data_IF_540671261396
#
_entry.id   IF_540671261396
#
_cell.length_a   1.000
_cell.length_b   1.000
_cell.length_c   1.000
_cell.angle_alpha   90.00
_cell.angle_beta   90.00
_cell.angle_gamma   90.00
#
_symmetry.space_group_name_H-M   'P 1'
#
loop_
_entity.id
_entity.type
_entity.pdbx_description
1 polymer ?
#
# COMPACT_ATOMS: atom_id res chain seq x y z
N UNK A 1 -34.36 66.84 45.19
CA UNK A 1 -34.34 66.65 43.95
C UNK A 1 -32.82 66.12 43.14
N UNK A 2 -32.76 64.44 43.75
CA UNK A 2 -31.57 63.78 43.50
C UNK A 2 -31.64 62.83 42.24
N UNK A 3 -31.29 63.00 40.94
CA UNK A 3 -30.70 62.38 39.74
C UNK A 3 -30.00 61.09 40.06
N UNK A 4 -30.22 59.63 40.08
CA UNK A 4 -28.98 58.72 40.22
C UNK A 4 -29.00 58.35 38.78
N UNK A 5 -28.04 58.19 38.49
CA UNK A 5 -27.46 57.79 36.81
C UNK A 5 -27.01 56.58 36.92
N UNK A 6 -27.58 55.34 36.59
CA UNK A 6 -27.37 53.77 36.19
C UNK A 6 -26.70 53.88 35.20
N UNK A 7 -25.36 53.34 35.47
CA UNK A 7 -24.17 52.89 34.76
C UNK A 7 -24.28 51.29 34.68
N UNK A 8 -24.70 51.67 33.06
CA UNK A 8 -24.68 49.74 32.07
C UNK A 8 -23.54 49.44 32.35
N UNK A 9 -23.28 48.24 33.11
CA UNK A 9 -21.89 47.08 32.37
C UNK A 9 -22.75 46.68 30.83
N UNK A 10 -21.55 47.12 30.12
CA UNK A 10 -21.73 46.10 29.21
C UNK A 10 -20.83 44.95 28.93
N UNK A 11 -21.10 43.42 29.01
CA UNK A 11 -21.12 42.14 28.91
C UNK A 11 -19.95 42.37 27.50
N UNK A 12 -18.93 42.30 27.94
CA UNK A 12 -17.81 41.96 26.03
C UNK A 12 -17.38 40.43 26.42
N UNK A 13 -18.35 39.76 25.59
CA UNK A 13 -18.09 38.25 25.06
C UNK A 13 -17.01 37.80 24.45
N UNK A 14 -16.29 37.15 25.17
CA UNK A 14 -14.81 36.74 24.03
C UNK A 14 -15.42 36.03 23.38
N UNK A 15 -15.42 35.96 22.06
CA UNK A 15 -15.23 34.49 21.19
C UNK A 15 -14.23 33.70 21.25
N UNK A 16 -13.93 33.06 21.68
CA UNK A 16 -12.78 31.65 21.56
C UNK A 16 -12.91 30.88 20.25
N UNK A 17 -12.51 31.20 18.93
CA UNK A 17 -12.01 30.91 17.89
C UNK A 17 -11.28 29.34 18.54
N UNK A 18 -11.90 28.35 18.37
CA UNK A 18 -11.50 27.02 18.61
C UNK A 18 -10.66 26.45 16.93
N UNK A 19 -9.62 27.22 16.98
CA UNK A 19 -8.91 26.79 15.72
C UNK A 19 -8.53 24.93 16.25
N UNK A 20 -9.60 24.16 14.89
CA UNK A 20 -9.02 22.97 14.89
C UNK A 20 -7.67 22.89 13.88
N UNK A 21 -6.85 22.31 14.64
CA UNK A 21 -5.66 21.79 13.55
C UNK A 21 -5.98 20.33 13.20
N UNK A 22 -6.40 20.62 11.58
CA UNK A 22 -6.56 19.51 10.75
C UNK A 22 -4.94 18.62 11.11
N UNK A 23 -4.82 17.76 11.88
CA UNK A 23 -3.52 16.96 11.76
C UNK A 23 -3.34 16.38 10.35
N UNK A 24 -2.42 16.76 9.81
CA UNK A 24 -1.98 16.34 8.75
C UNK A 24 -1.66 15.11 9.22
N UNK A 25 -1.52 13.95 8.22
CA UNK A 25 -1.62 12.75 8.10
C UNK A 25 0.23 12.21 8.56
N UNK A 26 1.02 11.65 9.50
CA UNK A 26 1.91 11.81 10.22
C UNK A 26 2.99 10.60 9.12
N UNK A 27 2.54 10.75 8.36
CA UNK A 27 3.06 10.32 6.57
C UNK A 27 4.70 11.20 6.54
N UNK A 28 4.56 12.22 6.67
CA UNK A 28 5.52 13.56 6.50
C UNK A 28 7.35 12.92 7.09
N UNK A 29 7.16 11.98 7.94
CA UNK A 29 8.82 11.63 8.39
C UNK A 29 8.85 10.26 8.41
N UNK A 30 7.85 9.21 7.86
CA UNK A 30 7.61 7.66 8.01
C UNK A 30 8.64 7.43 6.71
N UNK A 31 8.73 6.67 6.85
CA UNK A 31 9.68 6.00 5.28
C UNK A 31 8.57 5.46 4.79
N UNK A 32 8.90 4.93 3.60
CA UNK A 32 7.90 4.40 2.53
C UNK A 32 7.91 2.93 3.32
N UNK A 33 6.66 2.67 3.04
CA UNK A 33 5.54 1.63 3.43
C UNK A 33 4.62 0.89 2.69
N UNK A 34 4.64 -0.24 2.49
CA UNK A 34 3.15 -1.13 2.19
C UNK A 34 1.88 0.08 1.57
N UNK A 35 1.60 0.01 0.96
CA UNK A 35 -0.11 0.75 0.44
C UNK A 35 0.67 1.79 -0.35
N UNK A 36 1.58 2.17 0.30
CA UNK A 36 1.49 4.20 -0.03
C UNK A 36 1.88 4.37 -1.42
N UNK A 37 1.49 5.49 -2.07
CA UNK A 37 1.67 5.73 -3.51
C UNK A 37 3.00 6.02 -3.96
N UNK A 38 3.36 4.91 -5.14
CA UNK A 38 4.38 5.11 -5.80
C UNK A 38 4.65 5.59 -6.93
N UNK A 39 5.12 6.43 -7.98
CA UNK A 39 5.01 6.82 -9.31
C UNK A 39 6.24 7.69 -9.49
N UNK A 40 6.38 7.61 -11.20
CA UNK A 40 7.31 7.89 -11.57
C UNK A 40 6.72 8.87 -13.15
N UNK A 41 7.54 9.28 -13.89
CA UNK A 41 6.74 10.66 -14.43
C UNK A 41 5.24 10.32 -15.58
N UNK A 42 5.27 8.59 -15.64
CA UNK A 42 4.34 8.27 -16.67
C UNK A 42 2.94 7.51 -16.06
N UNK A 43 3.72 6.92 -15.06
CA UNK A 43 2.41 5.88 -14.00
C UNK A 43 2.33 6.20 -12.58
N UNK A 44 1.32 5.68 -12.22
CA UNK A 44 0.98 6.13 -10.40
C UNK A 44 0.56 4.20 -10.07
N UNK A 45 1.18 3.93 -9.17
CA UNK A 45 0.71 2.73 -8.77
C UNK A 45 0.99 2.83 -7.04
N UNK A 46 1.01 1.37 -6.52
CA UNK A 46 0.93 1.33 -5.17
C UNK A 46 2.00 0.36 -4.78
N UNK A 47 3.14 1.00 -3.82
CA UNK A 47 3.95 -0.35 -3.14
C UNK A 47 3.58 -1.25 -2.11
N UNK A 48 3.92 -2.77 -2.78
CA UNK A 48 3.61 -3.83 -2.33
C UNK A 48 4.30 -3.82 -1.26
N UNK A 49 4.30 -5.27 -1.11
CA UNK A 49 5.05 -5.70 0.19
C UNK A 49 7.11 -5.29 0.08
N UNK A 50 7.25 -4.75 1.24
CA UNK A 50 8.84 -4.48 1.29
C UNK A 50 9.64 -5.90 1.33
N UNK A 51 11.01 -5.82 1.09
CA UNK A 51 11.42 -6.77 0.73
C UNK A 51 13.13 -6.76 0.93
N UNK A 52 13.69 -7.38 1.30
CA UNK A 52 15.09 -7.62 1.64
C UNK A 52 15.51 -8.52 0.00
N UNK A 53 16.94 -8.37 -0.29
CA UNK A 53 17.37 -9.04 -1.46
C UNK A 53 18.55 -9.99 -0.45
N UNK A 54 19.62 -11.18 -0.53
CA UNK A 54 20.47 -11.55 -0.57
C UNK A 54 21.75 -11.14 -0.22
N UNK A 55 21.40 -9.94 -1.13
CA UNK A 55 22.77 -8.74 -1.28
C UNK A 55 22.54 -7.54 -0.30
N UNK A 56 21.54 -7.90 0.48
CA UNK A 56 21.03 -7.24 1.67
C UNK A 56 20.47 -5.42 0.68
N UNK A 57 20.16 -5.58 -0.35
CA UNK A 57 19.47 -4.61 -0.67
C UNK A 57 18.43 -4.39 -0.03
N UNK A 58 17.40 -3.20 -0.08
CA UNK A 58 16.12 -3.60 0.09
C UNK A 58 15.28 -2.95 -1.50
N UNK A 59 13.85 -3.59 -1.29
CA UNK A 59 12.98 -3.48 -2.35
C UNK A 59 11.87 -3.10 -2.03
N UNK A 60 10.87 -2.49 -2.79
CA UNK A 60 9.39 -2.59 -2.67
C UNK A 60 8.88 -3.14 -4.00
N UNK A 61 7.85 -4.22 -3.75
CA UNK A 61 7.17 -5.09 -4.96
C UNK A 61 6.04 -3.74 -5.53
N UNK A 62 5.92 -4.34 -6.74
CA UNK A 62 4.66 -3.55 -7.39
C UNK A 62 4.19 -4.43 -8.28
N UNK A 63 3.09 -3.75 -9.26
CA UNK A 63 2.70 -4.85 -10.38
C UNK A 63 3.66 -4.45 -11.70
N UNK A 64 3.69 -5.33 -12.30
CA UNK A 64 4.48 -5.83 -13.34
C UNK A 64 4.47 -4.31 -15.08
N UNK A 65 2.73 -4.33 -14.75
CA UNK A 65 2.35 -3.37 -15.84
C UNK A 65 2.64 -1.41 -15.48
N UNK A 66 3.06 -1.35 -14.52
CA UNK A 66 3.64 -0.18 -13.54
C UNK A 66 5.06 0.22 -14.80
N UNK A 67 5.73 -1.03 -15.03
CA UNK A 67 6.84 -0.91 -15.65
C UNK A 67 6.72 -0.36 -16.70
N UNK A 68 7.00 0.97 -17.45
CA UNK A 68 7.34 1.57 -18.65
C UNK A 68 8.61 0.90 -19.82
N UNK A 69 9.47 0.25 -18.78
CA UNK A 69 11.05 -0.03 -19.21
C UNK A 69 11.72 1.03 -19.75
N UNK A 70 11.47 2.27 -19.18
CA UNK A 70 12.60 3.45 -19.86
C UNK A 70 13.34 3.47 -19.08
N UNK A 71 13.40 3.10 -17.72
CA UNK A 71 14.32 2.89 -16.52
C UNK A 71 14.45 4.59 -15.68
N UNK A 72 12.53 4.93 -15.71
CA UNK A 72 12.18 6.23 -14.69
C UNK A 72 12.91 5.71 -13.34
N UNK A 73 12.83 7.27 -12.47
CA UNK A 73 13.34 7.33 -11.18
C UNK A 73 11.78 7.20 -10.70
N UNK A 74 11.72 6.11 -9.77
CA UNK A 74 10.32 6.14 -8.48
C UNK A 74 10.65 6.93 -7.80
N UNK A 75 9.23 7.72 -7.60
CA UNK A 75 9.46 8.58 -6.55
C UNK A 75 7.80 8.26 -5.13
N UNK A 76 8.35 8.82 -4.39
CA UNK A 76 6.80 8.32 -3.43
C UNK A 76 6.90 9.77 -2.29
N UNK A 77 5.71 9.80 -1.59
CA UNK A 77 5.07 10.92 -0.88
C UNK A 77 5.14 12.64 -1.57
N UNK A 78 6.23 13.49 -1.46
CA UNK A 78 5.69 14.65 -2.61
C UNK A 78 6.95 14.70 -3.00
N UNK A 79 7.36 13.64 -3.87
CA UNK A 79 8.30 13.44 -5.01
C UNK A 79 9.66 13.13 -4.07
N UNK A 80 9.43 12.42 -2.86
CA UNK A 80 11.16 11.98 -2.73
C UNK A 80 11.74 10.75 -3.43
N UNK A 81 13.16 10.67 -3.54
CA UNK A 81 13.52 9.81 -4.26
C UNK A 81 13.37 8.31 -3.94
N UNK A 82 13.04 7.35 -4.64
CA UNK A 82 12.86 6.05 -3.97
C UNK A 82 14.01 4.86 -5.06
N UNK A 83 13.70 4.97 -5.71
CA UNK A 83 14.96 4.00 -6.47
C UNK A 83 14.02 3.71 -8.05
N UNK A 84 14.70 2.49 -9.03
CA UNK A 84 14.26 2.22 -10.30
C UNK A 84 14.30 0.50 -10.02
N UNK A 85 12.84 0.70 -10.89
CA UNK A 85 12.53 -0.54 -11.68
C UNK A 85 13.70 -1.59 -11.98
N UNK A 86 14.32 -2.74 -10.73
CA UNK A 86 15.18 -3.20 -11.21
C UNK A 86 14.87 -5.06 -12.09
N UNK A 87 14.05 -5.19 -11.58
CA UNK A 87 13.66 -6.44 -12.73
C UNK A 87 11.54 -6.39 -12.24
N UNK A 88 11.18 -7.04 -13.97
CA UNK A 88 9.67 -6.77 -13.48
C UNK A 88 9.02 -8.53 -14.92
N UNK A 89 8.19 -8.53 -14.72
CA UNK A 89 7.47 -9.66 -15.12
C UNK A 89 6.35 -9.15 -16.20
N UNK A 90 5.88 -8.96 -17.09
CA UNK A 90 5.20 -8.38 -17.95
C UNK A 90 4.24 -9.85 -18.70
N UNK A 91 4.74 -11.00 -18.83
CA UNK A 91 4.36 -11.97 -19.86
C UNK A 91 3.22 -12.62 -19.18
N UNK A 92 1.76 -12.04 -19.54
CA UNK A 92 0.50 -13.11 -19.50
C UNK A 92 0.15 -12.48 -17.94
N UNK A 93 -0.93 -13.01 -17.93
CA UNK A 93 -1.80 -12.69 -16.49
C UNK A 93 -1.69 -13.28 -15.17
N UNK A 94 -0.53 -14.02 -15.30
CA UNK A 94 0.27 -14.74 -14.48
C UNK A 94 1.62 -14.57 -14.22
N UNK A 95 2.00 -13.38 -14.11
CA UNK A 95 3.33 -12.70 -13.89
C UNK A 95 4.00 -11.27 -13.85
N UNK A 96 2.39 -10.26 -13.79
CA UNK A 96 3.07 -9.12 -13.96
C UNK A 96 2.96 -8.60 -12.38
N UNK A 97 4.39 -8.53 -12.10
CA UNK A 97 5.08 -7.88 -11.18
C UNK A 97 5.88 -7.64 -11.47
N UNK A 98 6.34 -6.49 -10.38
CA UNK A 98 7.93 -5.69 -10.38
C UNK A 98 8.50 -5.55 -9.14
N UNK A 99 9.80 -5.47 -9.11
CA UNK A 99 10.38 -4.55 -7.57
C UNK A 99 11.19 -3.21 -7.92
N UNK A 100 11.24 -2.44 -7.60
CA UNK A 100 11.63 -1.67 -6.92
C UNK A 100 13.02 -1.54 -6.21
N UNK A 101 14.31 -1.13 -6.34
CA UNK A 101 15.37 -1.41 -5.93
C UNK A 101 15.37 0.14 -5.15
N UNK A 102 15.55 -0.21 -3.78
CA UNK A 102 15.84 1.31 -3.23
C UNK A 102 17.19 1.63 -3.25
N UNK A 103 16.86 3.25 -3.18
CA UNK A 103 18.54 4.03 -3.62
C UNK A 103 18.46 3.78 -1.90
N UNK A 104 19.99 3.73 -1.97
CA UNK A 104 21.06 3.28 -0.54
C UNK A 104 20.91 4.98 0.24
N UNK A 105 20.33 5.68 -0.36
CA UNK A 105 20.24 6.77 0.39
C UNK A 105 18.54 7.07 1.02
N UNK A 106 17.81 5.98 0.77
CA UNK A 106 16.10 6.13 0.98
C UNK A 106 16.22 5.21 2.80
N UNK A 107 17.55 4.20 2.61
CA UNK A 107 17.77 3.05 3.58
C UNK A 107 16.40 2.14 4.24
N UNK A 108 16.15 1.45 4.78
CA UNK A 108 15.62 0.26 5.54
C UNK A 108 13.51 0.93 4.91
N UNK A 109 12.90 0.20 4.10
CA UNK A 109 11.40 0.80 4.46
C UNK A 109 11.10 -0.20 5.72
N UNK A 110 9.58 0.84 6.00
CA UNK A 110 8.97 -0.10 7.33
C UNK A 110 8.03 -1.52 6.33
N UNK A 111 8.59 -2.01 7.19
CA UNK A 111 7.93 -3.67 6.41
C UNK A 111 6.19 -3.77 6.19
N UNK A 112 5.78 -3.10 7.53
CA UNK A 112 4.56 -3.29 7.91
C UNK A 112 3.74 -2.83 6.79
N UNK A 113 2.58 -3.55 6.69
CA UNK A 113 1.58 -3.32 5.26
C UNK A 113 0.59 -1.99 6.02
N UNK A 114 0.78 -0.71 4.90
CA UNK A 114 0.20 0.24 5.33
C UNK A 114 0.48 0.83 7.38
N UNK A 115 1.33 0.82 7.26
CA UNK A 115 2.54 1.23 8.49
C UNK A 115 2.22 0.76 9.54
N UNK A 116 1.36 -0.68 10.11
CA UNK A 116 0.52 -0.75 10.65
C UNK A 116 0.31 -2.49 11.28
N UNK A 117 0.37 -3.01 10.09
CA UNK A 117 0.17 -4.85 9.96
C UNK A 117 1.74 -5.28 10.01
N UNK A 118 2.22 -5.80 10.81
CA UNK A 118 3.59 -6.58 10.89
C UNK A 118 2.90 -7.86 9.83
N UNK A 119 3.84 -7.95 9.00
CA UNK A 119 3.82 -9.40 8.27
C UNK A 119 5.14 -10.55 9.14
N UNK A 120 3.98 -11.52 9.22
CA UNK A 120 4.66 -12.67 10.15
C UNK A 120 4.99 -13.63 9.00
N UNK A 121 4.35 -13.70 7.54
CA UNK A 121 4.75 -15.03 6.99
C UNK A 121 4.05 -14.70 5.44
N UNK A 122 4.30 -15.65 4.61
CA UNK A 122 3.80 -15.78 3.45
C UNK A 122 3.17 -16.53 3.02
N UNK A 123 2.03 -16.82 2.48
CA UNK A 123 1.32 -17.77 2.29
C UNK A 123 1.34 -18.26 0.68
N UNK A 124 1.94 -19.90 0.73
CA UNK A 124 1.67 -20.58 -0.43
C UNK A 124 0.48 -20.82 -0.64
N UNK A 125 0.03 -21.47 -2.25
CA UNK A 125 -1.09 -21.62 -3.00
C UNK A 125 -2.06 -22.05 -2.40
N UNK A 126 -1.78 -23.35 -1.53
CA UNK A 126 -2.20 -24.46 -0.99
C UNK A 126 -2.70 -24.12 0.64
N UNK A 127 -2.31 -22.91 1.28
CA UNK A 127 -2.63 -22.63 2.03
C UNK A 127 -3.72 -21.32 2.19
N UNK A 128 -4.21 -20.86 0.99
CA UNK A 128 -5.29 -20.09 0.90
C UNK A 128 -6.31 -20.86 0.55
N UNK A 129 -7.46 -20.35 1.10
CA UNK A 129 -8.75 -20.87 0.85
C UNK A 129 -9.94 -20.09 0.48
N UNK A 130 -10.59 -20.91 -0.22
CA UNK A 130 -11.81 -19.87 -0.90
C UNK A 130 -12.72 -19.85 0.42
N UNK A 131 -13.22 -18.68 0.19
CA UNK A 131 -14.10 -17.93 1.57
C UNK A 131 -13.55 -17.51 2.65
N UNK A 132 -12.18 -17.56 2.84
CA UNK A 132 -11.41 -17.12 3.77
C UNK A 132 -11.70 -15.12 3.55
N UNK A 133 -11.38 -14.55 4.76
CA UNK A 133 -11.46 -13.32 4.66
C UNK A 133 -9.82 -12.70 3.74
N UNK A 134 -9.90 -11.78 3.31
CA UNK A 134 -8.94 -11.21 2.44
C UNK A 134 -8.88 -9.80 2.38
N UNK A 135 -7.66 -8.87 2.64
CA UNK A 135 -7.54 -7.66 2.31
C UNK A 135 -6.61 -7.34 1.42
N UNK A 136 -6.69 -6.21 1.23
CA UNK A 136 -5.43 -5.06 0.85
C UNK A 136 -5.40 -3.94 0.68
N UNK A 137 -4.22 -3.30 0.83
CA UNK A 137 -4.31 -1.86 1.23
C UNK A 137 -3.53 -0.82 -0.29
N UNK A 138 -4.67 -0.17 -1.04
CA UNK A 138 -4.14 0.78 -1.87
C UNK A 138 -3.92 2.09 -1.44
N UNK A 139 -3.33 2.44 -2.38
CA UNK A 139 -2.77 4.26 -2.59
C UNK A 139 -4.07 4.96 -3.08
N UNK A 140 -5.10 4.65 -3.77
CA UNK A 140 -6.11 5.32 -3.98
C UNK A 140 -7.88 4.81 -2.92
N UNK A 141 -7.99 3.81 -3.09
CA UNK A 141 -8.99 3.03 -2.07
C UNK A 141 -8.28 2.74 -0.64
N UNK A 142 -7.73 2.69 -0.56
CA UNK A 142 -6.97 2.40 1.42
C UNK A 142 -7.31 1.22 1.59
N UNK A 143 -7.58 0.27 2.84
CA UNK A 143 -8.03 -0.75 3.23
C UNK A 143 -9.36 -1.41 2.50
N UNK A 144 -9.30 -1.94 1.73
CA UNK A 144 -10.73 -3.19 1.16
C UNK A 144 -10.53 -4.46 1.29
N UNK A 145 -11.13 -5.00 2.37
CA UNK A 145 -11.42 -6.20 2.68
C UNK A 145 -12.59 -7.16 2.00
N UNK A 146 -12.58 -8.45 1.10
CA UNK A 146 -13.79 -9.48 1.11
C UNK A 146 -12.93 -10.45 0.77
N UNK A 147 -13.61 -11.69 0.52
CA UNK A 147 -13.09 -13.27 0.61
C UNK A 147 -12.25 -13.46 -0.25
N UNK A 148 -11.65 -14.77 -0.37
CA UNK A 148 -11.12 -15.40 -1.77
C UNK A 148 -12.39 -16.00 -2.46
N UNK A 149 -12.51 -15.58 -3.37
CA UNK A 149 -13.26 -16.72 -4.70
C UNK A 149 -12.72 -17.79 -5.17
N UNK A 150 -11.25 -17.46 -5.40
CA UNK A 150 -10.44 -18.57 -5.88
C UNK A 150 -9.29 -18.71 -6.55
N UNK A 151 -8.40 -19.63 -5.98
CA UNK A 151 -7.22 -19.79 -6.25
C UNK A 151 -6.71 -20.28 -7.74
N UNK A 152 -5.91 -20.13 -8.44
CA UNK A 152 -5.79 -20.58 -9.90
C UNK A 152 -4.44 -20.15 -10.52
N UNK A 153 -3.66 -20.72 -11.11
CA UNK A 153 -2.33 -20.56 -12.26
C UNK A 153 -1.51 -19.60 -11.50
N UNK A 154 -1.40 -19.76 -10.31
CA UNK A 154 -0.69 -18.55 -8.94
C UNK A 154 -1.18 -17.05 -9.22
N UNK A 155 -2.64 -17.08 -9.30
CA UNK A 155 -3.56 -16.20 -9.47
C UNK A 155 -4.31 -16.11 -7.67
N UNK A 156 -4.59 -15.37 -6.89
CA UNK A 156 -5.77 -15.19 -6.72
C UNK A 156 -6.62 -14.38 -6.49
N UNK A 157 -8.10 -15.04 -6.99
CA UNK A 157 -8.89 -13.68 -7.16
C UNK A 157 -9.62 -13.65 -5.84
N UNK A 158 -10.08 -12.16 -5.47
CA UNK A 158 -10.82 -12.16 -4.54
C UNK A 158 -12.02 -11.07 -4.57
N UNK A 159 -13.29 -11.16 -3.84
CA UNK A 159 -13.98 -9.99 -3.87
C UNK A 159 -13.48 -8.62 -3.11
N UNK A 160 -12.77 -8.29 -3.48
CA UNK A 160 -11.85 -6.44 -3.37
C UNK A 160 -12.39 -5.41 -3.62
N UNK A 161 -12.82 -4.44 -3.39
CA UNK A 161 -12.70 -3.11 -4.04
C UNK A 161 -11.35 -2.73 -4.22
N UNK A 162 -11.10 -2.09 -6.04
CA UNK A 162 -10.39 -1.86 -5.80
C UNK A 162 -10.45 -0.74 -7.17
N UNK A 163 -9.34 0.04 -7.77
CA UNK A 163 -9.48 1.45 -8.48
C UNK A 163 -8.43 1.52 -9.14
N UNK A 164 -8.11 2.54 -10.19
CA UNK A 164 -6.82 2.42 -11.31
C UNK A 164 -5.85 3.34 -10.39
N UNK A 165 -4.94 3.36 -10.02
CA UNK A 165 -3.70 3.22 -8.90
C UNK A 165 -3.43 2.28 -8.06
N UNK A 166 -4.59 1.42 -8.00
CA UNK A 166 -4.12 0.31 -6.52
C UNK A 166 -3.40 -0.63 -7.36
N UNK A 167 -2.89 -0.63 -7.99
CA UNK A 167 -2.23 -1.72 -9.13
C UNK A 167 -0.43 -1.73 -8.37
N UNK A 168 -0.29 -3.09 -7.78
CA UNK A 168 0.77 -3.18 -6.80
C UNK A 168 0.23 -3.46 -5.37
N UNK A 169 -0.97 -2.87 -4.97
CA UNK A 169 -1.05 -3.13 -3.84
C UNK A 169 -0.89 -4.51 -3.01
N UNK A 170 -0.60 -4.42 -1.64
CA UNK A 170 -0.42 -5.65 -1.07
C UNK A 170 -1.40 -6.45 -0.48
N UNK A 171 -1.92 -7.81 -0.84
CA UNK A 171 -2.71 -8.26 -0.53
C UNK A 171 -2.89 -9.56 0.07
N UNK A 172 -3.42 -9.37 1.21
CA UNK A 172 -3.01 -10.12 2.77
C UNK A 172 -4.08 -10.92 3.13
N UNK A 173 -4.12 -12.08 4.50
CA UNK A 173 -5.15 -12.67 5.38
C UNK A 173 -4.50 -11.92 6.45
N UNK A 174 -5.20 -11.01 7.07
CA UNK A 174 -5.21 -11.10 8.98
C UNK A 174 -5.20 -12.27 9.91
N UNK A 175 -4.62 -12.48 10.73
CA UNK A 175 -4.36 -13.25 11.66
C UNK A 175 -5.04 -12.58 13.28
N UNK A 176 -5.21 -13.70 14.04
CA UNK A 176 -6.35 -13.23 15.25
C UNK A 176 -4.96 -12.46 16.41
N UNK A 177 -4.04 -12.34 15.87
CA UNK A 177 -2.90 -12.00 16.65
C UNK A 177 -2.32 -10.49 15.95
N UNK A 178 -3.22 -9.92 14.90
CA UNK A 178 -3.03 -8.71 14.80
C UNK A 178 -1.74 -8.73 13.82
N UNK A 179 -1.34 -9.62 13.63
CA UNK A 179 -0.22 -9.75 12.06
C UNK A 179 -1.35 -9.77 11.11
N UNK A 180 -0.06 -10.16 9.89
CA UNK A 180 -0.87 -10.37 8.35
C UNK A 180 0.03 -11.42 8.12
N UNK A 181 -0.30 -12.18 7.20
CA UNK A 181 0.07 -13.39 5.80
C UNK A 181 0.14 -12.91 4.80
N UNK A 182 1.01 -12.53 3.98
CA UNK A 182 1.54 -12.14 2.68
C UNK A 182 1.11 -13.03 1.85
N UNK A 183 0.26 -12.63 0.67
CA UNK A 183 -0.18 -13.55 -0.23
C UNK A 183 -0.29 -12.88 -1.57
N UNK A 184 -0.55 -11.87 -2.22
CA UNK A 184 -0.24 -11.55 -3.43
C UNK A 184 -0.04 -9.85 -3.85
N UNK A 185 0.11 -9.65 -4.67
CA UNK A 185 0.20 -8.01 -5.65
C UNK A 185 -1.15 -7.79 -6.34
N UNK A 186 -1.95 -6.89 -6.46
CA UNK A 186 -2.71 -6.45 -6.75
C UNK A 186 -2.25 -6.49 -8.61
N UNK A 187 -2.93 -6.77 -9.24
CA UNK A 187 -2.55 -6.80 -11.06
C UNK A 187 -3.36 -6.44 -11.81
N UNK A 188 -4.84 -7.29 -11.77
CA UNK A 188 -6.25 -6.29 -12.43
C UNK A 188 -7.50 -6.73 -11.79
N UNK A 189 -8.44 -5.91 -12.39
CA UNK A 189 -9.95 -6.27 -11.57
C UNK A 189 -10.41 -6.78 -13.14
N UNK A 190 -11.43 -7.91 -13.11
CA UNK A 190 -12.19 -8.04 -14.42
C UNK A 190 -12.94 -6.45 -14.90
N UNK A 191 -13.25 -5.93 -16.64
CA UNK A 191 -13.60 -5.23 -16.92
C UNK A 191 -15.34 -4.77 -16.62
N UNK A 192 -15.35 -3.78 -16.01
CA UNK A 192 -16.82 -3.18 -15.33
C UNK A 192 -16.77 -3.69 -14.15
N UNK A 193 -15.92 -4.60 -13.30
CA UNK A 193 -16.50 -5.00 -12.24
C UNK A 193 -15.11 -4.76 -10.77
N UNK A 194 -15.30 -3.18 -10.29
CA UNK A 194 -14.25 -2.96 -9.45
C UNK A 194 -14.50 -3.90 -8.02
N UNK A 195 -15.08 -5.19 -8.01
CA UNK A 195 -15.64 -5.43 -6.64
C UNK A 195 -14.87 -6.94 -6.65
N UNK A 196 -14.17 -7.03 -7.89
CA UNK A 196 -13.48 -8.43 -8.40
C UNK A 196 -12.10 -7.79 -8.41
N UNK A 197 -11.15 -8.53 -7.89
CA UNK A 197 -9.94 -7.91 -7.84
C UNK A 197 -8.94 -9.05 -8.07
N UNK A 198 -7.99 -9.32 -8.95
CA UNK A 198 -6.87 -10.67 -9.32
C UNK A 198 -5.52 -10.04 -8.58
N UNK A 199 -4.53 -10.65 -7.95
CA UNK A 199 -3.68 -10.55 -7.22
C UNK A 199 -2.52 -12.15 -7.64
N UNK A 200 -1.62 -11.37 -8.32
CA UNK A 200 -0.39 -12.70 -8.70
C UNK A 200 0.76 -12.97 -7.22
N UNK A 201 0.20 -14.27 -6.86
CA UNK A 201 1.45 -14.54 -5.49
C UNK A 201 2.41 -14.04 -5.18
N UNK A 202 2.35 -13.64 -4.53
CA UNK A 202 4.54 -13.02 -3.97
C UNK A 202 5.28 -14.61 -3.64
N UNK A 203 4.80 -15.14 -3.24
CA UNK A 203 5.62 -16.77 -2.87
C UNK A 203 6.52 -17.41 -3.97
N UNK A 204 6.19 -17.45 -5.21
CA UNK A 204 6.86 -17.80 -6.33
C UNK A 204 8.08 -16.43 -6.99
N UNK A 205 7.66 -15.54 -6.52
CA UNK A 205 7.93 -14.16 -6.66
C UNK A 205 9.46 -14.06 -6.12
N UNK A 206 9.13 -13.80 -4.48
CA UNK A 206 10.64 -14.27 -3.75
C UNK A 206 11.46 -15.20 -3.83
N UNK A 207 11.28 -16.59 -4.44
CA UNK A 207 12.16 -17.72 -4.63
C UNK A 207 12.45 -17.00 -5.94
N UNK A 208 11.91 -16.46 -7.36
CA UNK A 208 12.67 -15.96 -8.02
C UNK A 208 13.58 -14.94 -8.11
N UNK A 209 13.42 -13.65 -7.73
CA UNK A 209 14.18 -12.75 -7.02
C UNK A 209 15.13 -12.74 -6.26
N UNK A 210 15.51 -14.04 -4.75
CA UNK A 210 15.98 -14.45 -4.09
C UNK A 210 15.89 -13.31 -2.69
N UNK A 211 14.55 -13.08 -3.06
CA UNK A 211 14.34 -12.01 -1.95
C UNK A 211 13.18 -12.14 -0.61
N UNK A 212 13.31 -11.69 0.37
CA UNK A 212 12.36 -12.09 1.75
C UNK A 212 11.21 -10.92 2.09
N UNK A 213 10.46 -10.92 2.04
CA UNK A 213 9.44 -9.86 2.78
C UNK A 213 10.01 -9.29 4.28
N UNK A 214 9.89 -7.94 4.51
CA UNK A 214 10.19 -7.21 5.87
C UNK A 214 9.59 -7.76 6.68
N UNK A 215 9.18 -8.00 8.02
CA UNK A 215 8.12 -8.11 9.17
C UNK A 215 7.73 -6.98 9.23
#
# INVERSE_FOLDING_TARGET
MAMRWLRGLGLVGAVVVAATALANPVWADAGVAPGMKVEDENNSCTAGFAAQGIDGSYYLMTSGHCDAHDGSLWTYGNALPLGRISASEQEGEIRDAAIIRLDPGVGAPIGDVGGRYVVRDVLHSDQIREGAPFCKIGAVTGETCGVVKHVEGGIVTASVFSLNGDSGSPGFVKNDDGSVSAVGLLISSPDGDDNTTDFVLVDPLLGKWGLRVLP
#
